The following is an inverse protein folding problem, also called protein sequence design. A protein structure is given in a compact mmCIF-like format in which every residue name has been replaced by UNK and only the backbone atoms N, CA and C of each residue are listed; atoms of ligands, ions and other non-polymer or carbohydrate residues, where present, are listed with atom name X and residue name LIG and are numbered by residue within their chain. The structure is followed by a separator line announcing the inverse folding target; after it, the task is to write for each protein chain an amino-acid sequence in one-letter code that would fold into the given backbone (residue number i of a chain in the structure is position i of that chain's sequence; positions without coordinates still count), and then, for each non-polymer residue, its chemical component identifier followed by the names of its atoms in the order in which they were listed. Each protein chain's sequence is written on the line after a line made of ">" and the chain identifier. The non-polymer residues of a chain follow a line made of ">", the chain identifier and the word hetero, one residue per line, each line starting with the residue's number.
data_IF_198313177930
#
_entry.id   IF_198313177930
#
_cell.length_a   1.000
_cell.length_b   1.000
_cell.length_c   1.000
_cell.angle_alpha   90.00
_cell.angle_beta   90.00
_cell.angle_gamma   90.00
#
_symmetry.space_group_name_H-M   'P 1'
#
loop_
_entity.id
_entity.type
_entity.pdbx_description
1 polymer ?
#
# COMPACT_ATOMS: atom_id res chain seq x y z
N UNK A 1 -7.43 8.36 -15.65
CA UNK A 1 -7.39 6.67 -15.14
C UNK A 1 -6.09 6.05 -15.15
N UNK A 2 -5.55 5.23 -16.69
CA UNK A 2 -4.52 4.29 -16.14
C UNK A 2 -3.30 5.21 -15.81
N UNK A 3 -2.94 6.07 -15.65
CA UNK A 3 -1.88 6.69 -15.37
C UNK A 3 -2.07 6.97 -13.84
N UNK A 4 -3.04 7.53 -13.30
CA UNK A 4 -3.23 6.79 -11.78
C UNK A 4 -2.85 5.88 -11.42
N UNK A 5 -3.61 4.80 -12.12
CA UNK A 5 -3.21 3.56 -11.60
C UNK A 5 -1.80 3.26 -12.14
N UNK A 6 -1.32 3.50 -13.13
CA UNK A 6 0.32 3.28 -13.14
C UNK A 6 1.31 4.21 -11.62
N UNK A 7 0.66 5.10 -11.72
CA UNK A 7 1.63 5.75 -10.30
C UNK A 7 1.01 4.79 -9.06
N UNK A 8 0.43 4.50 -9.02
CA UNK A 8 -0.47 3.82 -8.11
C UNK A 8 0.36 2.28 -7.65
N UNK A 9 0.49 1.79 -9.04
CA UNK A 9 1.12 0.21 -8.64
C UNK A 9 2.37 0.34 -8.90
N UNK A 10 3.02 1.04 -9.37
CA UNK A 10 4.61 1.92 -9.15
C UNK A 10 4.84 1.98 -7.85
N UNK A 11 4.15 2.95 -6.66
CA UNK A 11 4.56 2.95 -5.42
C UNK A 11 4.09 1.74 -4.67
N UNK A 12 3.68 0.73 -4.79
CA UNK A 12 3.81 -0.65 -4.17
C UNK A 12 5.10 -1.23 -4.69
N UNK A 13 5.20 -1.69 -5.63
CA UNK A 13 6.36 -2.01 -6.40
C UNK A 13 7.45 -1.47 -6.10
N UNK A 14 7.78 -0.17 -5.98
CA UNK A 14 8.61 0.16 -5.85
C UNK A 14 9.14 0.70 -4.31
N UNK A 15 8.25 0.21 -3.65
CA UNK A 15 7.94 0.36 -1.82
C UNK A 15 8.83 -1.23 -1.96
N UNK A 16 8.11 -2.21 -2.49
CA UNK A 16 8.27 -3.48 -2.32
C UNK A 16 10.00 -4.27 -2.53
N UNK A 17 10.51 -3.54 -3.76
CA UNK A 17 12.14 -3.53 -4.05
C UNK A 17 13.00 -2.92 -3.21
N UNK A 18 12.39 -1.92 -2.49
CA UNK A 18 13.31 -1.00 -1.48
C UNK A 18 13.26 -1.34 -0.05
N UNK A 19 11.78 -2.23 0.14
CA UNK A 19 12.38 -3.38 1.32
C UNK A 19 13.04 -4.06 0.96
N UNK A 20 13.51 -5.09 -0.19
CA UNK A 20 14.11 -6.29 -0.43
C UNK A 20 12.73 -7.47 -0.61
N UNK A 21 11.92 -6.60 -1.06
CA UNK A 21 10.48 -8.15 -1.80
C UNK A 21 10.86 -8.10 -3.23
N UNK A 22 10.83 -9.45 -3.53
CA UNK A 22 10.46 -9.66 -4.93
C UNK A 22 9.17 -9.55 -5.69
N UNK A 23 8.92 -8.71 -7.08
CA UNK A 23 7.68 -8.28 -7.15
C UNK A 23 7.93 -8.95 -8.39
N UNK A 24 7.09 -10.06 -8.24
CA UNK A 24 6.80 -11.10 -9.16
C UNK A 24 5.72 -10.64 -10.84
N UNK A 25 4.94 -9.72 -10.34
CA UNK A 25 3.68 -9.20 -11.99
C UNK A 25 3.98 -8.08 -11.19
N UNK A 26 3.11 -6.88 -11.77
CA UNK A 26 2.62 -5.60 -12.07
C UNK A 26 1.44 -5.17 -13.26
N UNK A 27 0.54 -5.08 -13.45
CA UNK A 27 -0.56 -4.39 -13.92
C UNK A 27 -1.39 -3.55 -13.83
N UNK A 28 -1.60 -3.05 -14.88
CA UNK A 28 -2.58 -1.59 -14.64
C UNK A 28 -4.09 -2.23 -15.33
N UNK A 29 -4.59 -3.28 -15.65
CA UNK A 29 -5.17 -3.81 -16.24
C UNK A 29 -5.41 -5.30 -16.14
N UNK A 30 -5.27 -5.41 -14.48
CA UNK A 30 -5.39 -7.32 -14.28
C UNK A 30 -6.79 -7.94 -15.11
N UNK A 31 -7.15 -9.07 -15.07
CA UNK A 31 -7.85 -10.35 -15.59
C UNK A 31 -9.04 -9.58 -14.72
N UNK A 32 -10.52 -9.82 -15.66
CA UNK A 32 -11.92 -10.02 -14.76
C UNK A 32 -11.55 -11.43 -14.85
N UNK A 33 -11.46 -11.72 -12.69
CA UNK A 33 -11.60 -13.45 -12.63
C UNK A 33 -12.94 -13.41 -11.60
N UNK A 34 -14.11 -12.80 -11.94
CA UNK A 34 -15.42 -13.05 -11.02
C UNK A 34 -15.05 -12.24 -9.75
N UNK A 35 -13.73 -11.99 -9.62
CA UNK A 35 -13.87 -11.17 -8.05
C UNK A 35 -14.25 -9.51 -8.49
N UNK A 36 -14.38 -8.60 -6.87
CA UNK A 36 -14.11 -7.33 -6.93
C UNK A 36 -13.33 -6.10 -8.33
N UNK A 37 -14.09 -5.76 -8.66
CA UNK A 37 -13.26 -4.63 -9.97
C UNK A 37 -11.97 -4.39 -9.39
N UNK A 38 -11.06 -4.43 -9.73
CA UNK A 38 -9.59 -3.87 -10.07
C UNK A 38 -8.80 -3.43 -10.45
N UNK A 39 -8.26 -2.13 -10.59
CA UNK A 39 -7.90 -1.89 -11.26
C UNK A 39 -6.55 -1.44 -11.95
N UNK A 40 -5.32 -2.35 -10.98
CA UNK A 40 -4.22 -2.02 -11.06
C UNK A 40 -4.10 -3.71 -10.08
N UNK A 41 -2.86 -4.60 -10.24
CA UNK A 41 -2.73 -5.57 -9.44
C UNK A 41 -0.85 -5.79 -9.39
N UNK A 42 -0.44 -5.92 -8.29
CA UNK A 42 0.59 -6.16 -8.07
C UNK A 42 1.29 -7.36 -7.30
N UNK A 43 1.88 -8.30 -7.53
CA UNK A 43 2.33 -9.78 -6.44
C UNK A 43 3.73 -9.46 -6.06
N UNK A 44 3.73 -9.49 -4.82
CA UNK A 44 5.19 -9.09 -4.05
C UNK A 44 5.05 -10.87 -3.11
N UNK A 45 6.16 -11.38 -3.86
CA UNK A 45 7.08 -12.36 -3.07
C UNK A 45 7.86 -12.19 -1.70
N UNK A 46 7.65 -12.71 -0.74
CA UNK A 46 8.50 -11.89 0.38
C UNK A 46 9.14 -13.31 0.59
N UNK A 47 10.21 -13.40 1.09
CA UNK A 47 11.70 -14.37 1.56
C UNK A 47 11.32 -15.05 2.76
N UNK A 48 10.52 -14.14 3.54
CA UNK A 48 10.50 -15.00 4.66
C UNK A 48 9.13 -15.64 5.33
N UNK A 49 9.51 -16.48 6.16
CA UNK A 49 8.64 -17.65 6.44
C UNK A 49 8.05 -17.30 7.65
N UNK A 50 8.40 -16.78 8.62
CA UNK A 50 8.47 -15.94 9.99
C UNK A 50 7.93 -14.70 9.81
N UNK A 51 6.82 -13.98 10.11
CA UNK A 51 6.66 -12.83 10.28
C UNK A 51 6.93 -11.89 11.57
N UNK A 52 8.21 -11.57 11.33
CA UNK A 52 8.49 -10.22 12.52
C UNK A 52 7.63 -8.92 12.33
N UNK A 53 8.07 -8.34 13.48
CA UNK A 53 7.72 -7.05 13.37
C UNK A 53 8.09 -6.17 12.53
N UNK A 54 9.31 -6.35 12.44
CA UNK A 54 9.60 -5.51 10.69
C UNK A 54 9.01 -6.27 9.61
N UNK A 55 8.94 -7.35 9.67
CA UNK A 55 7.74 -7.51 8.16
C UNK A 55 6.04 -7.00 7.85
N UNK A 56 5.78 -6.62 8.89
CA UNK A 56 4.65 -6.30 9.73
C UNK A 56 5.05 -4.67 9.08
N UNK A 57 5.53 -4.32 9.58
CA UNK A 57 5.78 -2.56 9.34
C UNK A 57 5.85 -2.29 7.49
N UNK A 58 6.78 -3.45 6.97
CA UNK A 58 7.17 -3.59 6.11
C UNK A 58 6.02 -3.81 4.82
N UNK A 59 5.12 -4.71 5.08
CA UNK A 59 3.73 -4.74 4.56
C UNK A 59 2.68 -3.48 4.39
N UNK A 60 2.53 -2.83 5.80
CA UNK A 60 1.81 -1.17 6.09
C UNK A 60 2.71 -0.52 5.22
N UNK A 61 3.97 -0.48 5.02
CA UNK A 61 4.65 0.50 4.06
C UNK A 61 4.12 0.30 2.46
N UNK A 62 4.24 -0.97 2.07
CA UNK A 62 3.90 -1.37 1.13
C UNK A 62 2.27 -1.43 0.50
N UNK A 63 1.43 -1.11 1.41
CA UNK A 63 0.08 -1.31 1.36
C UNK A 63 -0.04 0.31 0.83
N UNK A 64 0.59 1.20 1.77
CA UNK A 64 0.49 2.58 2.09
C UNK A 64 1.14 3.22 0.64
N UNK A 65 2.17 3.01 -0.08
CA UNK A 65 2.96 3.56 -0.88
C UNK A 65 2.32 3.87 -2.14
N UNK A 66 1.20 2.76 -2.51
CA UNK A 66 0.30 2.99 -4.11
C UNK A 66 -0.20 4.48 -3.79
N UNK A 67 -1.08 4.72 -2.50
CA UNK A 67 -1.97 5.80 -2.17
C UNK A 67 -1.31 7.05 -2.40
N UNK A 68 0.06 6.61 -1.58
CA UNK A 68 1.21 7.91 -1.30
C UNK A 68 1.41 8.61 -2.50
N UNK A 69 2.04 8.12 -3.09
CA UNK A 69 2.61 8.08 -4.57
C UNK A 69 1.64 8.64 -5.46
N UNK A 70 0.44 8.20 -5.44
CA UNK A 70 -0.84 9.09 -6.57
C UNK A 70 -1.17 9.86 -5.77
N UNK A 71 -1.40 10.49 -4.53
CA UNK A 71 -1.23 11.90 -3.82
C UNK A 71 -0.54 12.32 -4.09
N UNK A 72 0.91 12.52 -4.16
CA UNK A 72 2.20 13.06 -4.79
C UNK A 72 2.15 13.29 -6.15
N UNK A 73 1.48 12.61 -6.99
CA UNK A 73 1.24 12.80 -8.40
C UNK A 73 -0.19 13.89 -8.97
N UNK A 74 -1.23 14.05 -8.06
CA UNK A 74 -2.17 14.41 -8.13
C UNK A 74 -1.74 15.76 -7.71
N UNK A 75 -0.80 15.76 -6.94
CA UNK A 75 -0.69 17.40 -5.73
C UNK A 75 -1.71 17.37 -4.68
N UNK A 76 -2.28 16.06 -4.56
CA UNK A 76 -3.79 16.37 -3.40
C UNK A 76 -3.24 15.80 -2.49
N UNK A 77 -2.96 16.04 -1.29
CA UNK A 77 -2.96 15.42 0.05
C UNK A 77 -3.98 15.12 0.49
N UNK A 78 -5.08 13.86 0.06
CA UNK A 78 -6.04 13.32 0.56
C UNK A 78 -5.55 12.35 1.92
N UNK A 79 -6.90 12.56 2.43
CA UNK A 79 -6.38 11.04 3.83
C UNK A 79 -6.99 9.60 3.01
N UNK A 80 -5.90 8.90 3.12
CA UNK A 80 -5.66 7.42 2.67
C UNK A 80 -7.29 6.97 2.60
N UNK A 81 -7.90 6.73 3.84
CA UNK A 81 -9.15 6.30 4.03
C UNK A 81 -10.07 6.69 3.44
N UNK A 82 -10.23 8.02 2.80
CA UNK A 82 -11.66 8.80 2.10
C UNK A 82 -11.65 8.59 0.61
N UNK A 83 -10.75 7.69 0.22
CA UNK A 83 -10.47 7.89 -1.39
C UNK A 83 -11.09 6.49 -1.49
N UNK A 84 -12.08 6.28 -2.16
CA UNK A 84 -12.40 4.78 -2.34
C UNK A 84 -11.82 3.94 -2.81
N UNK A 85 -11.15 4.16 -4.22
CA UNK A 85 -10.18 3.41 -4.82
C UNK A 85 -9.21 2.92 -4.43
N UNK A 86 -8.91 3.28 -2.93
CA UNK A 86 -7.88 3.22 -2.00
C UNK A 86 -7.90 2.27 -0.55
N UNK A 87 -9.99 1.94 -0.80
CA UNK A 87 -10.05 1.01 0.43
C UNK A 87 -9.44 -0.19 0.71
N UNK A 88 -8.55 -1.21 -0.40
CA UNK A 88 -8.46 -2.05 -0.51
C UNK A 88 -6.79 -2.22 0.20
N UNK A 89 -6.25 -1.31 -0.11
CA UNK A 89 -5.03 -0.52 0.12
C UNK A 89 -5.19 -0.15 1.56
N UNK A 90 -5.56 0.52 2.41
CA UNK A 90 -6.49 0.89 3.54
C UNK A 90 -6.65 -0.23 4.48
N UNK A 91 -7.29 -1.20 4.39
CA UNK A 91 -7.99 -2.58 4.91
C UNK A 91 -7.05 -3.10 4.94
N UNK A 92 -5.67 -3.66 3.77
CA UNK A 92 -4.78 -4.46 4.04
C UNK A 92 -3.77 -3.84 5.13
N UNK A 93 -3.05 -2.15 4.88
CA UNK A 93 -2.68 -1.33 6.21
C UNK A 93 -3.08 -1.89 7.17
N UNK A 94 -4.76 -1.45 7.12
CA UNK A 94 -4.95 -1.45 9.03
C UNK A 94 -4.75 -3.31 9.63
N UNK A 95 -5.32 -4.33 8.94
CA UNK A 95 -4.75 -5.80 8.90
C UNK A 95 -3.21 -5.53 9.29
N UNK A 96 -2.34 -5.78 8.56
CA UNK A 96 -0.75 -5.66 9.15
C UNK A 96 -0.60 -4.97 10.00
N UNK A 97 -1.59 -3.52 10.30
CA UNK A 97 -0.95 -2.63 11.75
C UNK A 97 -1.61 -3.49 12.91
N UNK A 98 -2.64 -4.42 12.36
CA UNK A 98 -3.04 -4.79 13.97
C UNK A 98 -2.17 -5.53 15.19
N UNK A 99 -1.69 -6.58 14.39
CA UNK A 99 -0.59 -6.84 15.58
C UNK A 99 0.23 -6.10 16.32
N UNK A 100 0.77 -4.75 15.53
CA UNK A 100 1.69 -3.86 15.87
C UNK A 100 0.97 -2.54 16.88
N UNK A 101 -0.68 -2.82 16.62
CA UNK A 101 -0.93 -1.54 17.52
C UNK A 101 -2.74 -1.79 17.24
N UNK A 102 -3.01 -2.31 19.34
CA UNK A 102 -4.13 -3.16 19.23
C UNK A 102 -5.25 -2.23 19.31
N UNK A 103 -5.18 -0.97 20.27
CA UNK A 103 -5.52 -0.09 20.49
C UNK A 103 -6.04 0.97 18.89
N UNK A 104 -7.24 0.51 18.09
CA UNK A 104 -7.92 1.71 16.68
C UNK A 104 -7.30 2.96 16.61
N UNK A 105 -7.55 3.75 17.90
CA UNK A 105 -7.44 5.25 17.60
C UNK A 105 -6.10 5.30 17.33
N UNK A 106 -5.23 4.34 17.76
CA UNK A 106 -3.49 4.29 18.59
C UNK A 106 -3.00 3.83 16.50
N UNK A 107 -3.87 2.77 16.24
CA UNK A 107 -3.52 1.77 14.93
C UNK A 107 -3.65 3.46 13.89
N UNK A 108 -4.79 3.99 14.15
CA UNK A 108 -5.36 4.92 13.00
C UNK A 108 -4.35 6.03 13.17
N UNK A 109 -3.94 6.77 14.25
CA UNK A 109 -2.26 7.69 14.42
C UNK A 109 -1.67 7.10 13.78
N UNK A 110 -0.76 5.33 13.69
CA UNK A 110 0.32 5.09 13.52
C UNK A 110 0.38 4.66 12.08
N UNK A 111 -1.09 4.42 11.05
CA UNK A 111 -1.10 4.75 9.60
C UNK A 111 -0.82 5.98 9.21
N UNK A 112 -1.69 6.81 9.63
CA UNK A 112 -1.14 8.16 9.55
C UNK A 112 0.19 8.77 9.61
N UNK A 113 0.85 8.55 10.76
CA UNK A 113 1.96 8.86 10.66
C UNK A 113 3.13 8.47 9.34
N UNK A 114 2.65 6.90 9.16
CA UNK A 114 3.33 5.79 8.53
C UNK A 114 3.12 6.47 6.90
N UNK A 115 2.08 7.20 6.31
CA UNK A 115 1.72 7.90 5.09
C UNK A 115 2.79 9.22 5.58
N UNK A 116 2.38 9.84 6.15
CA UNK A 116 3.35 11.11 5.92
C UNK A 116 4.49 11.29 6.39
N UNK A 117 5.52 9.97 6.48
CA UNK A 117 6.75 9.71 6.26
C UNK A 117 7.01 9.16 5.40
N UNK A 118 6.04 7.94 4.69
CA UNK A 118 6.07 7.42 2.67
C UNK A 118 5.87 9.09 2.17
N UNK A 119 5.30 10.11 2.58
CA UNK A 119 5.27 11.01 1.34
C UNK A 119 6.29 12.06 1.57
N UNK A 120 7.11 11.83 2.50
CA UNK A 120 8.42 12.89 2.22
C UNK A 120 9.93 11.66 1.95
N UNK A 121 9.60 10.50 1.95
CA UNK A 121 10.13 9.39 1.20
C UNK A 121 10.20 9.68 -0.06
N UNK A 122 8.97 9.71 -0.74
CA UNK A 122 8.76 9.98 -1.94
C UNK A 122 8.88 11.22 -2.71
#
# INVERSE_FOLDING_TARGET
>A
MLELTAYHEAGHAMMAVYLGAFVESITINPDWDDGPERYGDVTIVWSNTQLTKQDLEDRVRVALAGPVVEMIYRQEPFHPALVAEWAQDWQDAWHWAEPLEKQPKRRLAYLENMAVELYRFF
#
